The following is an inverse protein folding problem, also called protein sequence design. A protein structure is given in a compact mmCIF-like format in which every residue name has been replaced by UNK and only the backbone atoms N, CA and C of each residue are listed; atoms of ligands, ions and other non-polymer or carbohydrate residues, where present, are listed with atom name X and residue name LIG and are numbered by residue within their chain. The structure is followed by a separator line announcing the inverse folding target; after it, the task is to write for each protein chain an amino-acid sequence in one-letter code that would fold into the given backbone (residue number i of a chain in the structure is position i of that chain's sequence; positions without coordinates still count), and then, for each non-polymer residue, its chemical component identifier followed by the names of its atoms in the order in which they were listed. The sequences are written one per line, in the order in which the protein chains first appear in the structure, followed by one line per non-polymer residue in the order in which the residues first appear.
data_IF_014581889631
#
_entry.id   IF_014581889631
#
_cell.length_a   1.000
_cell.length_b   1.000
_cell.length_c   1.000
_cell.angle_alpha   90.00
_cell.angle_beta   90.00
_cell.angle_gamma   90.00
#
_symmetry.space_group_name_H-M   'P 1'
#
loop_
_entity.id
_entity.type
_entity.pdbx_description
1 polymer ?
#
# COMPACT_ATOMS: atom_id res chain seq x y z
N UNK A 1 28.72 0.33 -3.69
CA UNK A 1 28.87 0.36 -2.69
C UNK A 1 28.38 -0.49 -1.84
N UNK A 2 29.12 -1.76 -1.15
CA UNK A 2 28.29 -2.02 -0.29
C UNK A 2 28.90 -1.76 1.19
N UNK A 3 27.36 -1.91 1.86
CA UNK A 3 26.76 -1.31 2.78
C UNK A 3 26.67 -1.98 3.84
N UNK A 4 27.01 -1.67 5.39
CA UNK A 4 26.75 -3.02 6.65
C UNK A 4 25.69 -2.67 6.64
N UNK A 5 25.37 -4.36 7.24
CA UNK A 5 23.80 -4.91 7.95
C UNK A 5 23.85 -4.11 9.33
N UNK A 6 24.48 -3.70 9.99
CA UNK A 6 24.71 -4.31 11.60
C UNK A 6 24.93 -2.73 11.90
N UNK A 7 25.16 -1.63 11.24
CA UNK A 7 25.51 -0.01 11.26
C UNK A 7 24.86 0.77 10.61
N UNK A 8 24.66 1.83 10.39
CA UNK A 8 23.54 2.73 9.89
C UNK A 8 25.04 3.49 9.98
N UNK A 9 24.93 4.01 8.37
CA UNK A 9 26.32 5.34 7.94
C UNK A 9 25.87 6.38 8.58
N UNK A 10 27.07 7.72 8.97
CA UNK A 10 26.14 8.59 9.92
C UNK A 10 25.90 9.51 8.50
N UNK A 11 26.16 9.44 7.56
CA UNK A 11 25.37 10.08 6.20
C UNK A 11 24.22 9.70 5.54
N UNK A 12 23.46 8.64 6.41
CA UNK A 12 22.39 8.28 5.82
C UNK A 12 21.23 8.15 6.70
N UNK A 13 20.04 8.70 6.14
CA UNK A 13 18.96 8.60 6.79
C UNK A 13 18.98 6.89 7.17
N UNK A 14 17.41 6.33 8.26
CA UNK A 14 17.68 5.03 8.65
C UNK A 14 16.68 4.66 7.31
N UNK A 15 15.83 5.47 6.58
CA UNK A 15 14.89 5.34 5.64
C UNK A 15 15.76 4.81 4.43
N UNK A 16 16.93 5.52 3.97
CA UNK A 16 17.60 5.52 2.82
C UNK A 16 18.89 4.53 2.96
N UNK A 17 18.68 3.78 4.00
CA UNK A 17 20.09 2.75 4.55
C UNK A 17 19.28 1.40 4.57
N UNK A 18 17.98 1.77 4.93
CA UNK A 18 16.94 0.57 4.84
C UNK A 18 16.70 0.09 2.98
N UNK A 19 16.48 1.27 2.23
CA UNK A 19 16.23 0.84 1.21
C UNK A 19 17.11 0.45 -0.03
N UNK A 20 18.69 0.80 0.67
CA UNK A 20 19.61 0.60 -0.22
C UNK A 20 20.19 -0.62 0.20
N UNK A 21 20.07 -1.29 1.24
CA UNK A 21 19.92 -2.58 1.76
C UNK A 21 19.42 -3.75 1.05
N UNK A 22 17.45 -3.18 0.84
CA UNK A 22 17.04 -3.63 0.24
C UNK A 22 17.57 -4.04 -1.35
N UNK A 23 18.17 -3.19 -1.67
CA UNK A 23 18.90 -3.13 -3.29
C UNK A 23 19.98 -4.09 -3.08
N UNK A 24 20.47 -3.90 -2.20
CA UNK A 24 22.04 -4.98 -2.64
C UNK A 24 21.64 -6.28 -2.34
N UNK A 25 20.66 -6.98 -1.31
CA UNK A 25 19.77 -7.79 -0.96
C UNK A 25 19.11 -8.59 -2.56
N UNK A 26 18.59 -7.26 -2.63
CA UNK A 26 17.47 -7.93 -3.70
C UNK A 26 18.41 -8.37 -5.42
N UNK A 27 19.12 -7.59 -5.08
CA UNK A 27 20.38 -7.95 -6.85
C UNK A 27 21.20 -9.42 -6.62
N UNK A 28 21.58 -9.81 -5.37
CA UNK A 28 21.94 -10.86 -4.92
C UNK A 28 21.20 -12.53 -5.28
N UNK A 29 19.68 -12.18 -5.10
CA UNK A 29 19.00 -12.86 -5.09
C UNK A 29 18.73 -13.83 -6.14
N UNK A 30 17.76 -15.32 -6.34
CA UNK A 30 18.15 -15.92 -7.67
C UNK A 30 16.96 -16.66 -7.92
N UNK A 31 15.93 -15.56 -8.52
CA UNK A 31 14.37 -15.70 -8.33
C UNK A 31 13.96 -15.84 -9.78
N UNK A 32 12.92 -16.74 -10.21
CA UNK A 32 12.53 -16.82 -11.12
C UNK A 32 11.75 -15.54 -11.76
N UNK A 33 11.72 -15.03 -12.67
CA UNK A 33 10.55 -13.75 -12.84
C UNK A 33 9.80 -14.33 -14.25
N UNK A 34 9.03 -14.05 -13.93
CA UNK A 34 8.25 -14.36 -15.28
C UNK A 34 6.97 -12.53 -15.29
N UNK A 35 6.95 -12.40 -16.88
CA UNK A 35 6.09 -11.70 -16.93
C UNK A 35 4.77 -12.10 -17.70
N UNK A 36 3.55 -11.42 -16.98
CA UNK A 36 2.38 -11.97 -17.21
C UNK A 36 1.70 -10.72 -17.68
N UNK A 37 2.17 -9.76 -18.17
CA UNK A 37 2.00 -8.29 -18.79
C UNK A 37 2.66 -8.47 -19.99
N UNK A 38 1.39 -7.84 -20.72
CA UNK A 38 1.59 -7.50 -22.47
C UNK A 38 3.22 -6.52 -22.56
N UNK A 39 3.53 -5.90 -22.03
CA UNK A 39 4.45 -4.94 -21.51
C UNK A 39 6.33 -5.26 -21.43
N UNK A 40 7.31 -5.45 -21.89
CA UNK A 40 8.77 -5.50 -21.71
C UNK A 40 9.34 -5.24 -20.06
N UNK A 41 8.69 -4.01 -19.83
CA UNK A 41 9.05 -2.98 -18.50
C UNK A 41 8.42 -2.85 -17.77
N UNK A 42 7.45 -2.10 -17.94
CA UNK A 42 6.33 -1.22 -17.26
C UNK A 42 4.73 -3.13 -17.10
N UNK A 43 5.57 -4.07 -16.16
CA UNK A 43 4.56 -5.15 -16.86
C UNK A 43 4.30 -5.55 -15.01
N UNK A 44 3.48 -7.05 -15.29
CA UNK A 44 2.98 -7.02 -14.42
C UNK A 44 3.87 -8.60 -14.09
N UNK A 45 4.76 -9.07 -12.77
CA UNK A 45 5.31 -10.08 -12.88
C UNK A 45 4.97 -10.85 -12.28
N UNK A 46 5.08 -12.35 -11.80
CA UNK A 46 5.26 -13.36 -10.87
C UNK A 46 6.88 -13.83 -11.02
N UNK A 47 6.79 -13.38 -9.51
CA UNK A 47 8.22 -13.60 -9.21
C UNK A 47 8.02 -14.98 -7.94
N UNK A 48 9.17 -15.85 -8.06
CA UNK A 48 9.48 -17.62 -8.14
C UNK A 48 10.61 -17.63 -6.96
N UNK A 49 10.29 -17.43 -5.87
CA UNK A 49 11.76 -18.22 -5.05
C UNK A 49 11.70 -19.58 -5.12
N UNK A 50 12.81 -20.21 -5.64
CA UNK A 50 12.58 -21.84 -6.00
C UNK A 50 13.27 -22.34 -4.89
N UNK A 51 13.66 -21.69 -3.56
CA UNK A 51 14.14 -21.82 -2.66
C UNK A 51 13.23 -22.69 -1.48
N UNK A 52 11.86 -21.96 -1.76
CA UNK A 52 10.87 -21.60 -0.75
C UNK A 52 9.58 -21.79 -0.87
N UNK A 53 9.22 -22.36 -2.48
CA UNK A 53 8.07 -22.51 -3.18
C UNK A 53 7.33 -20.77 -3.24
N UNK A 54 7.34 -20.10 -2.80
CA UNK A 54 6.68 -18.92 -2.98
C UNK A 54 6.49 -18.14 -4.06
N UNK A 55 5.23 -17.89 -4.20
CA UNK A 55 5.32 -16.70 -5.27
C UNK A 55 4.45 -15.62 -4.79
N UNK A 56 4.93 -14.17 -5.61
CA UNK A 56 4.84 -13.14 -5.39
C UNK A 56 4.37 -12.50 -6.87
N UNK A 57 3.29 -11.65 -7.01
CA UNK A 57 2.90 -10.80 -7.79
C UNK A 57 4.04 -9.48 -7.57
N UNK A 58 4.12 -8.97 -8.84
CA UNK A 58 4.86 -7.81 -8.64
C UNK A 58 4.41 -6.71 -9.99
N UNK A 59 3.79 -5.52 -9.76
CA UNK A 59 3.75 -4.70 -10.52
C UNK A 59 4.81 -3.40 -11.10
N UNK A 60 5.78 -3.14 -12.16
CA UNK A 60 6.55 -2.56 -12.50
C UNK A 60 5.79 -0.98 -13.20
N UNK A 61 6.16 -0.10 -12.84
CA UNK A 61 5.39 1.43 -13.35
C UNK A 61 6.56 3.11 -13.07
N UNK A 62 7.70 2.53 -12.49
CA UNK A 62 8.72 3.12 -12.50
C UNK A 62 10.06 2.74 -12.07
N UNK A 63 10.92 3.60 -11.53
CA UNK A 63 12.32 3.18 -10.78
C UNK A 63 12.09 3.72 -9.65
N UNK A 64 11.05 4.37 -8.83
CA UNK A 64 11.33 5.51 -7.44
C UNK A 64 10.66 4.31 -6.63
N UNK A 65 11.35 4.61 -5.24
CA UNK A 65 10.33 3.93 -4.09
C UNK A 65 8.59 4.60 -4.35
N UNK A 66 7.81 3.54 -4.33
CA UNK A 66 6.19 3.34 -4.27
C UNK A 66 5.99 3.47 -5.77
N UNK A 67 6.45 3.57 -6.42
CA UNK A 67 6.32 3.36 -8.09
C UNK A 67 5.59 2.26 -8.14
N UNK A 68 5.99 1.00 -7.42
CA UNK A 68 5.87 -0.35 -8.02
C UNK A 68 5.07 -0.69 -6.62
N UNK A 69 4.47 -2.03 -7.11
CA UNK A 69 3.80 -2.49 -6.06
C UNK A 69 4.28 -4.34 -5.81
N UNK A 70 4.50 -4.95 -5.08
CA UNK A 70 4.44 -6.31 -4.97
C UNK A 70 3.40 -6.61 -3.28
N UNK A 71 3.57 -8.25 -4.12
CA UNK A 71 2.19 -8.89 -2.97
C UNK A 71 3.18 -9.50 -1.21
N UNK A 72 4.39 -9.71 -1.19
CA UNK A 72 5.22 -9.59 0.07
C UNK A 72 5.01 -9.30 1.08
N UNK A 73 4.47 -9.64 1.92
CA UNK A 73 4.54 -9.39 3.48
C UNK A 73 5.36 -8.52 3.83
N UNK A 74 7.20 -8.06 3.69
CA UNK A 74 7.49 -7.25 3.84
C UNK A 74 7.29 -5.65 3.06
N UNK A 75 6.74 -5.56 2.16
CA UNK A 75 6.47 -4.40 1.48
C UNK A 75 4.81 -4.06 1.95
N UNK A 76 4.62 -4.76 2.51
CA UNK A 76 2.85 -4.52 3.14
C UNK A 76 3.29 -3.55 4.47
N UNK A 77 4.36 -3.87 4.82
CA UNK A 77 4.47 -3.66 6.56
C UNK A 77 5.84 -2.28 6.47
N UNK A 78 6.69 -2.53 5.40
CA UNK A 78 8.15 -1.59 5.71
C UNK A 78 7.69 -0.23 5.67
N UNK A 79 7.11 0.04 5.04
CA UNK A 79 6.61 1.80 4.57
C UNK A 79 7.61 2.55 3.99
N UNK A 80 8.96 1.39 3.02
CA UNK A 80 10.02 2.19 2.43
C UNK A 80 9.43 1.78 0.91
N UNK A 81 8.72 1.70 0.65
CA UNK A 81 7.67 2.01 -0.62
C UNK A 81 8.53 0.75 -1.57
N UNK A 82 9.27 0.17 -1.34
CA UNK A 82 10.27 -1.07 -2.01
C UNK A 82 10.36 -2.19 -0.70
N UNK A 83 10.63 -3.30 -1.48
CA UNK A 83 11.39 -4.88 -1.18
C UNK A 83 12.20 -5.01 -1.65
N UNK A 84 13.40 -6.16 -1.24
CA UNK A 84 13.79 -6.91 -1.93
C UNK A 84 13.75 -7.73 -3.36
N UNK A 85 12.14 -7.79 -3.43
CA UNK A 85 11.29 -8.58 -4.55
C UNK A 85 11.40 -7.61 -5.86
N UNK A 86 10.96 -6.22 -5.35
CA UNK A 86 10.88 -5.08 -6.18
C UNK A 86 12.57 -4.80 -7.16
N UNK A 87 13.38 -4.88 -5.74
CA UNK A 87 14.61 -4.27 -6.08
C UNK A 87 15.69 -5.12 -7.24
N UNK A 88 15.10 -6.86 -6.83
CA UNK A 88 15.70 -8.06 -7.74
C UNK A 88 14.86 -7.67 -9.03
N UNK A 89 13.53 -7.15 -9.15
CA UNK A 89 12.98 -7.13 -10.51
C UNK A 89 13.26 -5.93 -11.64
N UNK A 90 13.50 -5.16 -10.57
CA UNK A 90 14.26 -3.56 -11.23
C UNK A 90 15.55 -4.02 -11.85
N UNK A 91 16.73 -4.81 -10.64
CA UNK A 91 18.09 -5.09 -11.71
C UNK A 91 17.81 -6.09 -12.97
N UNK A 92 16.86 -6.71 -12.91
CA UNK A 92 16.76 -7.83 -13.80
C UNK A 92 16.48 -7.12 -15.45
N UNK A 93 15.51 -5.97 -15.25
CA UNK A 93 14.72 -5.35 -16.08
C UNK A 93 15.44 -4.06 -16.89
N UNK A 94 16.47 -3.27 -15.80
CA UNK A 94 17.35 -2.84 -15.63
C UNK A 94 18.83 -3.31 -16.98
N UNK A 95 18.46 -4.43 -16.90
CA UNK A 95 19.87 -5.07 -17.97
C UNK A 95 19.15 -4.64 -19.38
N UNK A 96 17.88 -5.29 -19.90
CA UNK A 96 17.22 -5.05 -21.47
C UNK A 96 18.26 -3.79 -21.70
N UNK A 97 18.05 -3.97 -23.00
CA UNK A 97 18.74 -3.30 -24.19
C UNK A 97 17.49 -1.58 -23.48
N UNK A 98 17.77 -0.11 -23.52
CA UNK A 98 16.36 0.56 -23.35
C UNK A 98 15.87 0.94 -22.23
N UNK A 99 15.87 -0.18 -21.16
CA UNK A 99 15.40 0.25 -20.19
C UNK A 99 15.29 1.29 -19.47
N UNK A 100 16.69 1.78 -18.79
CA UNK A 100 17.41 2.98 -18.30
C UNK A 100 16.66 4.17 -18.89
N UNK A 101 16.19 4.39 -20.41
CA UNK A 101 15.71 5.69 -20.98
C UNK A 101 14.13 5.23 -20.86
N UNK A 102 13.57 4.03 -21.08
CA UNK A 102 11.84 3.87 -20.71
C UNK A 102 11.39 4.05 -19.53
N UNK A 103 12.68 3.75 -18.47
CA UNK A 103 11.94 4.00 -16.82
C UNK A 103 12.34 5.49 -16.41
N UNK A 104 13.20 6.33 -17.23
CA UNK A 104 13.16 7.83 -17.21
C UNK A 104 12.06 8.89 -18.23
N UNK A 105 11.81 8.14 -19.15
CA UNK A 105 10.40 8.82 -20.21
C UNK A 105 9.03 8.45 -19.58
N UNK A 106 9.19 7.49 -18.88
CA UNK A 106 7.91 7.07 -17.50
C UNK A 106 7.04 6.03 -18.54
N UNK A 107 6.08 5.67 -17.86
CA UNK A 107 5.13 4.63 -18.42
C UNK A 107 3.73 5.52 -18.07
N UNK A 108 2.63 5.44 -19.25
CA UNK A 108 1.38 5.81 -18.83
C UNK A 108 0.56 4.98 -19.53
N UNK A 109 0.35 3.64 -18.70
CA UNK A 109 -0.68 2.89 -19.28
C UNK A 109 -2.21 3.06 -20.69
N UNK A 110 -2.57 2.89 -21.19
CA UNK A 110 -3.89 2.86 -21.68
C UNK A 110 -5.22 3.23 -20.19
N UNK A 111 -4.97 1.87 -19.39
CA UNK A 111 -5.93 2.26 -18.61
C UNK A 111 -5.16 2.68 -17.00
N UNK A 112 -6.45 3.29 -16.06
CA UNK A 112 -6.09 3.77 -14.95
C UNK A 112 -5.39 3.49 -14.32
N UNK A 113 -5.24 3.46 -13.04
CA UNK A 113 -4.84 2.57 -11.93
C UNK A 113 -5.52 3.29 -10.24
N UNK A 114 -5.34 2.84 -9.56
CA UNK A 114 -5.45 2.98 -7.98
C UNK A 114 -5.15 1.84 -7.23
N UNK A 115 -4.30 2.57 -6.51
CA UNK A 115 -2.67 1.81 -5.57
C UNK A 115 -2.85 2.63 -4.56
N UNK A 116 -1.57 1.78 -3.49
CA UNK A 116 -1.59 2.12 -2.22
C UNK A 116 -0.49 2.71 -2.03
N UNK A 117 0.20 4.40 -1.98
CA UNK A 117 1.76 4.56 -2.26
C UNK A 117 1.75 4.21 -0.66
N UNK A 118 3.31 3.35 -0.28
CA UNK A 118 3.93 3.36 0.85
C UNK A 118 4.70 4.31 0.75
N UNK A 119 5.16 5.35 2.12
CA UNK A 119 5.99 6.26 2.91
C UNK A 119 5.39 6.16 4.34
N UNK A 120 5.93 7.23 4.67
CA UNK A 120 5.78 7.99 6.12
C UNK A 120 4.26 7.46 6.82
N UNK A 121 2.98 7.80 5.53
CA UNK A 121 1.63 7.40 6.03
C UNK A 121 1.26 6.98 4.52
N UNK A 122 0.37 6.01 4.62
CA UNK A 122 0.12 5.21 3.48
C UNK A 122 -0.86 5.71 3.10
N UNK A 123 -1.20 6.14 1.45
CA UNK A 123 -2.31 6.31 1.03
C UNK A 123 -2.67 5.99 -0.15
N UNK A 124 -4.30 6.29 -0.76
CA UNK A 124 -4.66 5.73 -1.54
C UNK A 124 -4.47 6.61 -2.84
N UNK A 125 -4.01 6.14 -3.89
CA UNK A 125 -3.52 6.55 -5.00
C UNK A 125 -4.23 6.61 -5.96
N UNK A 126 -4.66 7.38 -7.04
CA UNK A 126 -4.95 7.25 -8.31
C UNK A 126 -3.99 7.85 -9.70
N UNK A 127 -3.53 7.17 -10.42
CA UNK A 127 -3.01 7.39 -11.74
C UNK A 127 -3.77 7.29 -12.89
N UNK A 128 -3.98 8.48 -13.83
CA UNK A 128 -4.86 8.46 -14.90
C UNK A 128 -4.00 7.64 -15.92
N UNK A 129 -4.62 6.76 -16.65
CA UNK A 129 -4.23 6.50 -18.26
C UNK A 129 -4.08 7.58 -18.87
N UNK A 130 -3.44 6.60 -20.06
CA UNK A 130 -3.52 7.41 -21.51
C UNK A 130 -4.97 7.72 -21.73
N UNK A 131 -5.75 7.08 -22.02
CA UNK A 131 -7.06 6.62 -22.70
C UNK A 131 -8.00 7.25 -21.65
N UNK A 132 -7.76 7.88 -20.23
CA UNK A 132 -8.55 8.53 -19.52
C UNK A 132 -9.83 9.47 -20.22
N UNK A 133 -10.98 8.98 -20.54
CA UNK A 133 -11.50 10.17 -20.86
C UNK A 133 -12.05 11.51 -19.73
N UNK A 134 -12.40 12.69 -19.97
CA UNK A 134 -12.30 13.83 -19.49
C UNK A 134 -13.65 13.77 -18.50
N UNK A 135 -14.44 12.87 -18.79
CA UNK A 135 -15.81 12.43 -17.75
C UNK A 135 -15.30 11.51 -16.54
N UNK A 136 -14.11 10.58 -17.10
CA UNK A 136 -13.71 9.75 -15.95
C UNK A 136 -12.66 10.95 -14.58
N UNK A 137 -11.99 11.34 -15.49
CA UNK A 137 -11.14 12.44 -14.79
C UNK A 137 -11.68 13.07 -14.23
N UNK A 138 -13.05 14.16 -14.31
CA UNK A 138 -14.05 14.92 -13.60
C UNK A 138 -14.52 13.81 -12.84
N UNK A 139 -14.85 12.53 -12.51
CA UNK A 139 -15.12 11.92 -11.80
C UNK A 139 -14.56 11.82 -10.89
N UNK A 140 -13.28 11.38 -11.08
CA UNK A 140 -11.87 11.29 -10.42
C UNK A 140 -11.81 12.20 -9.23
N UNK A 141 -11.95 13.60 -9.93
CA UNK A 141 -11.66 14.84 -8.87
C UNK A 141 -12.64 15.12 -7.66
N UNK A 142 -13.92 14.32 -8.07
CA UNK A 142 -14.48 14.36 -6.61
C UNK A 142 -13.94 14.00 -5.45
N UNK A 143 -13.22 12.56 -5.82
CA UNK A 143 -12.89 11.67 -4.68
C UNK A 143 -11.17 11.87 -4.29
N UNK A 144 -10.73 12.41 -5.29
CA UNK A 144 -9.63 12.05 -5.44
C UNK A 144 -8.88 13.91 -5.95
N UNK A 145 -7.35 14.77 -4.45
CA UNK A 145 -7.29 15.66 -4.88
C UNK A 145 -6.47 15.86 -5.96
N UNK A 146 -5.77 17.20 -6.51
CA UNK A 146 -5.06 17.35 -7.84
C UNK A 146 -3.79 16.91 -7.73
N UNK A 147 -3.05 16.09 -6.14
CA UNK A 147 -2.06 15.37 -6.48
C UNK A 147 -2.59 13.61 -6.53
N UNK A 148 -3.63 13.63 -7.17
CA UNK A 148 -4.02 11.74 -6.96
C UNK A 148 -4.40 11.48 -5.50
N UNK A 149 -4.33 11.93 -4.24
CA UNK A 149 -4.16 11.37 -2.99
C UNK A 149 -6.25 11.00 -3.04
N UNK A 150 -6.11 10.31 -1.99
CA UNK A 150 -8.14 9.84 -1.98
C UNK A 150 -7.96 11.04 -0.71
N UNK A 151 -8.85 11.85 -0.80
CA UNK A 151 -9.53 12.92 0.01
C UNK A 151 -10.10 12.03 1.31
N UNK A 152 -9.42 12.47 2.64
CA UNK A 152 -9.92 12.06 3.68
C UNK A 152 -11.24 12.05 4.10
N UNK A 153 -12.30 12.54 3.40
CA UNK A 153 -13.88 12.63 3.72
C UNK A 153 -14.38 11.29 2.77
N UNK A 154 -13.93 10.87 2.04
CA UNK A 154 -13.83 9.98 0.83
C UNK A 154 -13.39 8.19 1.23
N UNK A 155 -12.64 8.05 2.23
CA UNK A 155 -12.10 6.94 2.77
C UNK A 155 -13.29 6.01 3.21
N UNK A 156 -14.01 6.48 4.26
CA UNK A 156 -15.05 5.76 4.54
C UNK A 156 -15.79 5.17 3.60
N UNK A 157 -16.17 6.40 2.64
CA UNK A 157 -17.16 6.33 1.00
C UNK A 157 -16.57 5.93 0.02
N UNK A 158 -15.51 4.86 0.06
CA UNK A 158 -14.67 4.28 -1.29
C UNK A 158 -15.15 4.17 -2.42
N UNK A 159 -16.31 2.66 -1.54
CA UNK A 159 -17.39 2.56 -2.26
C UNK A 159 -18.12 2.96 -3.23
N UNK A 160 -18.60 4.54 -2.97
CA UNK A 160 -18.79 5.40 -3.84
C UNK A 160 -17.96 5.81 -5.15
N UNK A 161 -16.80 5.62 -5.17
CA UNK A 161 -16.12 6.11 -6.44
C UNK A 161 -16.14 4.65 -7.15
N UNK A 162 -15.91 3.65 -6.34
CA UNK A 162 -16.02 2.08 -6.75
C UNK A 162 -17.51 2.05 -7.93
N UNK A 163 -18.31 2.54 -7.45
CA UNK A 163 -20.29 2.43 -7.86
C UNK A 163 -19.95 2.99 -8.67
N UNK A 164 -19.83 4.66 -8.03
CA UNK A 164 -19.87 5.21 -9.84
C UNK A 164 -18.44 5.31 -11.16
N UNK A 165 -17.68 5.19 -10.72
CA UNK A 165 -16.17 4.37 -12.03
C UNK A 165 -16.85 3.55 -13.12
N UNK A 166 -17.47 2.49 -12.12
CA UNK A 166 -17.81 1.33 -12.66
C UNK A 166 -18.93 1.10 -13.49
N UNK A 167 -19.93 2.28 -13.32
CA UNK A 167 -21.15 2.54 -14.21
C UNK A 167 -20.62 3.69 -15.23
N UNK A 168 -19.26 3.74 -15.40
CA UNK A 168 -18.40 4.93 -16.37
C UNK A 168 -17.70 3.71 -17.83
N UNK A 169 -18.80 3.56 -18.78
CA UNK A 169 -18.07 2.57 -19.98
C UNK A 169 -16.71 2.97 -20.25
N UNK A 170 -16.03 2.74 -21.05
CA UNK A 170 -15.16 2.96 -22.26
C UNK A 170 -13.93 3.16 -21.55
N UNK A 171 -13.41 2.93 -20.34
CA UNK A 171 -12.01 2.95 -19.41
C UNK A 171 -11.94 2.02 -18.73
N UNK A 172 -10.98 1.26 -19.03
CA UNK A 172 -10.06 0.40 -17.83
C UNK A 172 -9.71 1.22 -16.46
N UNK A 173 -10.27 0.33 -15.46
CA UNK A 173 -9.33 0.87 -14.29
C UNK A 173 -9.04 0.26 -13.65
N UNK A 174 -7.94 0.04 -12.68
CA UNK A 174 -7.28 -1.30 -11.93
C UNK A 174 -7.35 -1.15 -10.42
N UNK A 175 -7.96 -1.54 -9.65
CA UNK A 175 -7.80 -1.43 -8.40
C UNK A 175 -7.02 -2.51 -7.60
N UNK A 176 -6.03 -1.66 -7.05
CA UNK A 176 -4.90 -2.89 -6.41
C UNK A 176 -5.72 -3.72 -4.92
N UNK A 177 -4.91 -4.86 -4.89
CA UNK A 177 -5.51 -5.73 -3.86
C UNK A 177 -5.49 -4.73 -1.91
N UNK A 178 -4.10 -4.55 -1.80
CA UNK A 178 -3.90 -3.70 -1.16
C UNK A 178 -4.59 -2.15 -0.45
N UNK A 179 -5.16 -1.74 -1.84
CA UNK A 179 -5.99 -0.47 -1.33
C UNK A 179 -7.38 -1.12 -0.91
N UNK A 180 -8.04 -2.24 -1.24
CA UNK A 180 -9.18 -2.70 -0.29
C UNK A 180 -8.74 -2.76 1.20
N UNK A 181 -7.91 -3.75 1.28
CA UNK A 181 -7.39 -3.85 2.66
C UNK A 181 -6.77 -2.64 3.42
N UNK A 182 -6.38 -1.74 2.56
CA UNK A 182 -6.27 -0.25 3.84
C UNK A 182 -7.92 0.14 4.25
N UNK A 183 -8.75 -0.11 2.82
CA UNK A 183 -9.79 1.09 3.78
C UNK A 183 -10.96 0.11 4.05
N UNK A 184 -10.76 -1.30 4.41
CA UNK A 184 -11.18 -2.15 5.41
C UNK A 184 -10.73 -1.86 6.92
N UNK A 185 -9.39 -1.49 6.57
CA UNK A 185 -8.69 -0.86 8.22
C UNK A 185 -9.40 0.16 8.49
N UNK A 186 -9.42 1.43 7.95
CA UNK A 186 -10.17 2.30 8.56
C UNK A 186 -11.83 2.02 8.75
N UNK A 187 -12.69 1.19 7.75
CA UNK A 187 -13.85 1.31 8.01
C UNK A 187 -13.78 0.37 9.49
N UNK A 188 -13.02 -0.80 9.84
CA UNK A 188 -13.13 -1.59 10.99
C UNK A 188 -12.65 -0.95 11.83
N UNK A 189 -11.93 0.27 12.25
CA UNK A 189 -11.47 1.38 13.38
C UNK A 189 -12.89 2.18 13.48
N UNK A 190 -13.25 2.81 12.57
CA UNK A 190 -14.56 3.46 12.78
C UNK A 190 -15.83 2.74 13.06
N UNK A 191 -15.95 1.48 12.95
CA UNK A 191 -17.21 0.70 13.43
C UNK A 191 -17.12 0.20 15.02
N UNK A 192 -15.38 -0.27 15.07
CA UNK A 192 -15.21 -0.58 16.55
C UNK A 192 -15.18 0.88 17.44
N UNK A 193 -14.57 2.15 16.95
CA UNK A 193 -15.29 3.71 17.27
C UNK A 193 -16.74 3.66 17.90
N UNK A 194 -17.60 3.53 16.76
CA UNK A 194 -19.45 3.22 16.57
C UNK A 194 -19.78 2.68 17.81
N UNK A 195 -19.01 1.41 17.92
CA UNK A 195 -19.48 0.18 19.09
C UNK A 195 -18.92 1.12 20.29
N UNK A 196 -17.95 1.51 20.43
CA UNK A 196 -17.45 2.06 21.77
C UNK A 196 -18.37 2.60 22.34
N UNK A 197 -18.43 4.26 21.47
CA UNK A 197 -19.46 5.03 21.88
C UNK A 197 -20.62 4.92 22.00
N UNK A 198 -21.27 3.70 21.25
CA UNK A 198 -22.55 3.24 22.17
C UNK A 198 -22.83 1.96 23.24
N UNK A 199 -22.33 1.36 23.12
CA UNK A 199 -21.67 0.39 24.17
C UNK A 199 -20.81 0.99 25.65
N UNK A 200 -20.30 2.11 25.65
CA UNK A 200 -19.58 2.81 26.29
C UNK A 200 -19.65 3.82 26.66
N UNK A 201 -20.91 4.61 26.80
CA UNK A 201 -21.52 5.70 27.16
C UNK A 201 -21.20 6.76 28.52
N UNK A 202 -20.68 5.65 29.29
CA UNK A 202 -20.89 6.06 30.79
C UNK A 202 -19.08 5.39 31.35
N UNK A 203 -18.31 5.48 30.01
CA UNK A 203 -17.23 5.53 30.24
C UNK A 203 -16.74 4.22 31.04
N UNK A 204 -15.84 4.32 31.71
CA UNK A 204 -15.24 3.15 32.86
C UNK A 204 -16.57 2.85 34.16
N UNK A 205 -17.46 3.41 33.49
CA UNK A 205 -18.91 3.20 34.51
C UNK A 205 -19.85 2.41 33.64
N UNK A 206 -19.72 2.29 32.76
CA UNK A 206 -20.48 1.59 31.81
C UNK A 206 -21.30 0.22 32.42
N UNK A 207 -22.41 -0.11 31.94
CA UNK A 207 -22.59 -1.67 32.46
C UNK A 207 -21.85 -2.98 31.67
N UNK A 208 -21.57 -2.67 30.92
CA UNK A 208 -20.70 -3.40 30.05
C UNK A 208 -19.75 -3.62 31.06
N UNK A 209 -18.72 -2.76 31.79
CA UNK A 209 -17.75 -2.65 32.19
C UNK A 209 -17.69 -3.61 33.29
N UNK A 210 -18.91 -3.39 34.27
CA UNK A 210 -19.32 -4.12 35.24
C UNK A 210 -19.12 -5.64 35.20
N UNK A 211 -19.95 -6.58 34.20
CA UNK A 211 -20.15 -7.70 34.07
C UNK A 211 -19.41 -8.61 32.83
N UNK A 212 -17.87 -8.12 32.72
CA UNK A 212 -17.15 -8.67 31.57
C UNK A 212 -15.88 -9.62 32.58
N UNK A 213 -16.31 -9.59 33.40
CA UNK A 213 -14.80 -10.38 34.57
C UNK A 213 -15.76 -10.60 36.21
N UNK A 214 -15.37 -12.00 36.51
CA UNK A 214 -15.50 -12.50 37.33
C UNK A 214 -15.06 -11.75 38.90
N UNK A 215 -14.38 -10.92 38.31
CA UNK A 215 -13.66 -9.98 39.51
C UNK A 215 -13.90 -8.93 39.09
N UNK A 216 -13.95 -8.03 40.41
CA UNK A 216 -13.88 -6.26 40.66
C UNK A 216 -12.86 -5.81 40.19
N UNK A 217 -12.83 -4.68 38.70
CA UNK A 217 -11.42 -4.33 38.48
C UNK A 217 -11.42 -2.68 39.47
N UNK A 218 -10.43 -2.25 39.80
CA UNK A 218 -10.29 -0.82 40.43
C UNK A 218 -10.59 -0.11 39.67
N UNK A 219 -10.74 1.41 39.80
CA UNK A 219 -11.35 2.32 38.76
C UNK A 219 -9.64 2.51 37.89
N UNK A 220 -8.72 2.51 38.05
CA UNK A 220 -7.56 2.65 37.05
C UNK A 220 -6.96 1.82 36.08
N UNK A 221 -7.71 0.06 36.18
CA UNK A 221 -7.68 -1.23 35.89
C UNK A 221 -8.64 -0.56 34.43
N UNK A 222 -10.16 -0.37 34.75
CA UNK A 222 -10.57 -0.12 34.15
C UNK A 222 -10.44 1.10 32.75
N UNK A 223 -10.12 2.06 33.60
CA UNK A 223 -9.21 3.32 32.84
C UNK A 223 -8.38 2.65 31.84
N UNK A 224 -7.57 1.97 32.19
CA UNK A 224 -6.37 1.64 31.29
C UNK A 224 -6.89 0.16 30.35
N UNK A 225 -7.50 -0.22 30.31
CA UNK A 225 -8.98 -1.17 29.60
C UNK A 225 -9.63 -0.24 28.55
N UNK A 226 -10.44 0.50 28.87
CA UNK A 226 -11.16 1.61 28.07
C UNK A 226 -9.97 2.78 27.34
N UNK A 227 -8.67 2.60 27.68
CA UNK A 227 -7.56 3.45 26.94
C UNK A 227 -7.60 2.54 25.62
N UNK A 228 -6.66 1.30 25.91
CA UNK A 228 -6.51 0.17 25.06
C UNK A 228 -7.39 -0.27 23.98
N UNK A 229 -8.81 -0.25 24.69
CA UNK A 229 -9.80 -0.15 23.75
C UNK A 229 -9.87 0.96 22.52
N UNK A 230 -9.60 2.02 23.02
CA UNK A 230 -9.74 3.23 21.63
C UNK A 230 -8.87 3.42 21.39
N UNK A 231 -7.46 3.14 21.62
CA UNK A 231 -6.09 3.54 21.06
C UNK A 231 -5.88 1.95 19.69
N UNK A 232 -6.50 0.79 19.94
CA UNK A 232 -6.98 0.06 18.42
C UNK A 232 -5.79 -1.18 18.38
#
# INVERSE_FOLDING_TARGET
MKISRTHKPEDLSLEEWQRILRKQYGEQQKYKLDNTGNHPLFSEFKLTNSESGKVYKIAIRGDAPGDNYCSCPDYSINNLGTCKHIEFTLSRLMEKKGAKKALREGYTPPYSEVYLRYGLKRDVRFKAGKDASPEVLSLVNKYFDPNGMLKEDYILHFHQFLNNISQKNGHEIRCYDDVMAHIAEYQDAEHRRNIIKSQLKGGINSPIVKNILKTKLYPYQREGALFAVNAG
#
